data_IF_239274719274
#
_entry.id   IF_239274719274
#
_cell.length_a   1.000
_cell.length_b   1.000
_cell.length_c   1.000
_cell.angle_alpha   90.00
_cell.angle_beta   90.00
_cell.angle_gamma   90.00
#
_symmetry.space_group_name_H-M   'P 1'
#
loop_
_entity.id
_entity.type
_entity.pdbx_description
1 polymer ?
#
# COMPACT_ATOMS: atom_id res chain seq x y z
N UNK A 1 12.35 -0.02 -16.79
CA UNK A 1 13.27 0.42 -15.60
C UNK A 1 13.16 1.19 -15.03
N UNK A 2 12.47 2.36 -15.40
CA UNK A 2 12.46 3.98 -15.01
C UNK A 2 10.59 3.40 -13.58
N UNK A 3 10.15 2.40 -13.93
CA UNK A 3 9.09 2.24 -12.71
C UNK A 3 10.07 1.35 -11.54
N UNK A 4 10.53 0.63 -12.04
CA UNK A 4 11.58 -0.23 -10.84
C UNK A 4 12.30 0.71 -10.14
N UNK A 5 12.91 2.12 -10.54
CA UNK A 5 13.71 2.99 -9.92
C UNK A 5 12.78 4.14 -8.96
N UNK A 6 11.26 4.48 -9.87
CA UNK A 6 10.06 4.95 -8.88
C UNK A 6 9.87 4.41 -7.56
N UNK A 7 9.98 2.78 -8.19
CA UNK A 7 9.38 2.40 -6.60
C UNK A 7 10.62 2.16 -5.55
N UNK A 8 12.05 2.09 -5.85
CA UNK A 8 13.11 2.22 -5.19
C UNK A 8 13.69 2.90 -4.41
N UNK A 9 13.18 4.09 -5.06
CA UNK A 9 13.21 5.82 -4.95
C UNK A 9 12.33 6.05 -3.58
N UNK A 10 10.92 5.94 -3.60
CA UNK A 10 9.73 5.87 -3.11
C UNK A 10 10.42 4.64 -1.57
N UNK A 11 10.79 3.53 -1.46
CA UNK A 11 10.87 2.97 -0.53
C UNK A 11 12.28 3.51 0.40
N UNK A 12 13.32 3.81 -0.55
CA UNK A 12 14.57 4.31 0.39
C UNK A 12 14.00 5.93 1.21
N UNK A 13 13.16 6.46 0.77
CA UNK A 13 12.00 7.86 1.09
C UNK A 13 11.29 7.37 2.09
N UNK A 14 10.88 6.98 2.06
CA UNK A 14 9.96 5.70 3.25
C UNK A 14 10.91 5.52 4.48
N UNK A 15 12.25 4.58 4.51
CA UNK A 15 13.20 4.70 5.78
C UNK A 15 13.90 5.94 5.64
N UNK A 16 13.69 7.07 5.46
CA UNK A 16 14.37 8.02 6.06
C UNK A 16 13.48 9.18 6.70
N UNK A 17 11.76 9.17 6.28
CA UNK A 17 11.02 9.59 6.67
C UNK A 17 10.06 8.82 7.90
N UNK A 18 9.90 9.65 9.32
CA UNK A 18 9.29 8.55 10.34
C UNK A 18 7.76 9.34 9.94
N UNK A 19 7.11 8.32 9.07
CA UNK A 19 5.60 8.08 8.63
C UNK A 19 4.52 8.03 9.84
N UNK A 20 3.89 8.61 9.74
CA UNK A 20 2.44 7.62 10.32
C UNK A 20 2.52 6.50 9.94
N UNK A 21 1.79 5.50 10.18
CA UNK A 21 1.17 4.18 9.62
C UNK A 21 0.40 4.86 8.74
N UNK A 22 -0.54 5.15 8.63
CA UNK A 22 -1.44 5.82 7.73
C UNK A 22 -0.94 5.97 6.58
N UNK A 23 0.31 6.80 6.35
CA UNK A 23 0.99 7.20 5.57
C UNK A 23 1.40 6.52 5.00
N UNK A 24 2.14 5.29 5.32
CA UNK A 24 2.70 4.19 4.66
C UNK A 24 1.99 3.13 4.16
N UNK A 25 0.45 3.35 4.41
CA UNK A 25 -0.45 1.99 3.75
C UNK A 25 -0.91 3.07 2.63
N UNK A 26 -1.37 4.53 2.44
CA UNK A 26 -1.69 5.01 1.04
C UNK A 26 -0.47 4.76 -0.17
N UNK A 27 1.14 4.85 0.26
CA UNK A 27 2.21 4.96 -0.87
C UNK A 27 1.98 3.69 -1.21
N UNK A 28 1.90 2.39 -0.19
CA UNK A 28 1.76 1.04 -0.31
C UNK A 28 0.69 1.05 -1.46
N UNK A 29 -0.53 1.15 -1.38
CA UNK A 29 -1.47 1.46 -2.44
C UNK A 29 -1.42 2.33 -3.73
N UNK A 30 -0.73 3.48 -4.04
CA UNK A 30 -0.10 3.85 -4.89
C UNK A 30 0.93 3.26 -5.79
N UNK A 31 1.87 2.64 -5.25
CA UNK A 31 2.65 1.60 -6.14
C UNK A 31 2.11 0.38 -6.51
N UNK A 32 1.31 0.00 -5.62
CA UNK A 32 0.53 -1.41 -6.43
C UNK A 32 -0.39 -0.73 -7.64
N UNK A 33 -1.08 0.14 -7.69
CA UNK A 33 -1.98 0.75 -8.42
C UNK A 33 -1.21 1.25 -9.51
N UNK A 34 0.44 1.61 -9.78
CA UNK A 34 0.77 1.75 -10.75
C UNK A 34 1.79 0.43 -10.91
N UNK A 35 1.89 -0.41 -10.48
CA UNK A 35 2.19 -1.88 -11.04
C UNK A 35 0.83 -1.92 -11.65
N UNK A 36 -0.08 -2.59 -11.22
CA UNK A 36 -2.05 -2.56 -11.95
C UNK A 36 -1.45 -2.06 -13.28
N UNK A 37 -1.16 -0.51 -13.69
CA UNK A 37 -1.64 0.32 -14.51
C UNK A 37 -0.56 0.23 -15.54
N UNK A 38 1.03 -0.33 -15.33
CA UNK A 38 1.77 -1.25 -16.18
C UNK A 38 1.67 -2.84 -16.43
N UNK A 39 1.04 -3.78 -16.18
CA UNK A 39 0.34 -4.48 -16.50
C UNK A 39 -0.53 -4.74 -17.40
N UNK A 40 -1.87 -3.80 -16.62
CA UNK A 40 -2.97 -3.23 -17.37
C UNK A 40 -2.32 -3.15 -19.11
N UNK A 41 -1.62 -2.59 -19.33
CA UNK A 41 -0.67 -1.62 -20.48
C UNK A 41 0.17 -2.43 -21.36
N UNK A 42 1.20 -3.24 -20.57
CA UNK A 42 1.83 -3.91 -21.46
C UNK A 42 1.54 -5.53 -22.15
N UNK A 43 0.93 -6.20 -20.76
CA UNK A 43 0.45 -7.20 -21.76
C UNK A 43 -0.63 -7.63 -22.15
N UNK A 44 -1.96 -6.50 -22.47
CA UNK A 44 -2.89 -6.19 -22.86
C UNK A 44 -4.29 -7.11 -22.37
N UNK A 45 -3.61 -7.66 -21.08
CA UNK A 45 -5.05 -8.31 -20.31
C UNK A 45 -5.42 -7.93 -18.94
N UNK A 46 -6.00 -7.37 -19.63
CA UNK A 46 -7.09 -6.58 -18.71
C UNK A 46 -8.11 -7.39 -17.48
N UNK A 47 -7.96 -8.56 -17.83
CA UNK A 47 -8.61 -9.60 -16.85
C UNK A 47 -7.30 -10.01 -15.58
N UNK A 48 -5.88 -9.53 -15.75
CA UNK A 48 -4.96 -9.79 -15.18
C UNK A 48 -4.97 -8.82 -14.02
N UNK A 49 -5.28 -7.40 -14.55
CA UNK A 49 -5.10 -6.26 -13.82
C UNK A 49 -6.61 -6.26 -13.25
N UNK A 50 -7.86 -6.36 -13.26
CA UNK A 50 -8.51 -6.52 -12.67
C UNK A 50 -8.54 -7.37 -11.38
N UNK A 51 -7.99 -8.59 -11.71
CA UNK A 51 -7.83 -9.71 -10.45
C UNK A 51 -6.85 -8.73 -9.08
N UNK A 52 -5.96 -8.15 -10.06
CA UNK A 52 -4.66 -7.51 -9.18
C UNK A 52 -5.55 -6.48 -8.25
N UNK A 53 -6.30 -5.72 -9.00
CA UNK A 53 -7.16 -4.50 -7.96
C UNK A 53 -8.06 -5.21 -7.05
N UNK A 54 -8.55 -6.13 -7.39
CA UNK A 54 -9.34 -6.96 -6.05
C UNK A 54 -8.57 -6.95 -4.72
N UNK A 55 -7.14 -8.35 -5.51
CA UNK A 55 -6.53 -8.11 -4.12
C UNK A 55 -5.70 -7.12 -3.91
N UNK A 56 -5.40 -5.95 -4.19
CA UNK A 56 -4.91 -4.56 -3.71
C UNK A 56 -5.91 -3.81 -2.59
N UNK A 57 -7.41 -4.15 -3.12
CA UNK A 57 -8.52 -3.25 -2.31
C UNK A 57 -8.78 -4.22 -1.33
N UNK A 58 -8.27 -5.66 -1.76
CA UNK A 58 -8.68 -6.71 0.20
C UNK A 58 -7.33 -6.23 1.02
N UNK A 59 -5.98 -5.98 0.45
CA UNK A 59 -4.57 -5.53 1.49
C UNK A 59 -5.14 -4.57 1.84
N UNK A 60 -5.56 -3.72 1.18
CA UNK A 60 -5.82 -1.77 2.08
C UNK A 60 -6.88 -2.12 3.14
N UNK A 61 -7.94 -2.88 3.12
CA UNK A 61 -9.05 -3.19 4.49
C UNK A 61 -8.23 -3.81 5.61
N UNK A 62 -7.68 -4.66 5.15
CA UNK A 62 -6.81 -5.67 6.49
C UNK A 62 -5.76 -4.31 7.11
N UNK A 63 -5.44 -3.90 6.17
CA UNK A 63 -3.90 -2.62 6.45
C UNK A 63 -4.67 -1.71 7.55
N UNK A 64 -5.74 -1.06 6.81
CA UNK A 64 -6.91 -0.03 7.78
C UNK A 64 -7.41 -0.80 9.00
N UNK A 65 -7.78 -2.67 8.94
CA UNK A 65 -8.09 -3.09 10.37
C UNK A 65 -7.24 -3.20 11.23
N UNK A 66 -6.13 -3.70 10.80
CA UNK A 66 -5.22 -4.18 11.57
C UNK A 66 -4.46 -2.46 12.09
N UNK A 67 -4.76 -1.38 11.69
CA UNK A 67 -4.49 0.16 12.34
C UNK A 67 -5.13 0.34 13.11
N UNK A 68 -6.55 -0.14 12.97
CA UNK A 68 -7.64 0.95 14.13
C UNK A 68 -7.41 -0.23 15.25
N UNK A 69 -7.24 -1.68 14.95
CA UNK A 69 -6.88 -2.58 16.01
C UNK A 69 -5.91 -2.17 17.15
N UNK A 70 -4.44 -1.70 16.49
CA UNK A 70 -3.35 -1.40 17.27
C UNK A 70 -3.65 0.00 17.94
N UNK A 71 -4.31 0.81 17.09
CA UNK A 71 -4.81 2.09 17.60
C UNK A 71 -6.16 2.18 19.03
N UNK A 72 -7.13 0.93 18.78
CA UNK A 72 -8.12 0.48 20.32
C UNK A 72 -6.98 0.23 21.46
N UNK A 73 -5.77 -1.23 20.79
CA UNK A 73 -4.78 -1.35 21.89
C UNK A 73 -3.93 -0.11 23.03
N UNK A 74 -3.73 1.25 22.20
CA UNK A 74 -2.91 2.03 22.21
C UNK A 74 -3.48 2.67 23.59
N UNK A 75 -5.00 3.06 22.86
CA UNK A 75 -6.35 3.94 23.93
C UNK A 75 -6.47 2.86 25.01
N UNK A 76 -6.84 1.65 25.11
CA UNK A 76 -7.04 0.37 26.21
C UNK A 76 -5.74 0.54 27.11
N UNK A 77 -4.96 0.77 26.59
CA UNK A 77 -3.33 0.51 27.79
C UNK A 77 -3.15 1.79 28.72
N UNK A 78 -3.84 3.15 27.62
CA UNK A 78 -3.91 4.46 28.75
C UNK A 78 -4.92 5.07 29.67
N UNK A 79 -5.37 3.81 29.48
CA UNK A 79 -7.36 4.15 30.63
C UNK A 79 -6.89 3.37 31.89
N UNK A 80 -5.66 2.40 32.40
CA UNK A 80 -5.13 1.80 33.29
C UNK A 80 -4.47 2.70 34.18
#
# INVERSE_FOLDING_TARGET
MYLLMLVSFFFVFFFFMKFELMLLLVCLEMIFMFVIFSVATSMGVVWLGLVLLCVSACEGVLGVTFLVVLNMYYMGFFQK
#
